data_IF_236484544841
#
_entry.id   IF_236484544841
#
_cell.length_a   1.000
_cell.length_b   1.000
_cell.length_c   1.000
_cell.angle_alpha   90.00
_cell.angle_beta   90.00
_cell.angle_gamma   90.00
#
_symmetry.space_group_name_H-M   'P 1'
#
loop_
_entity.id
_entity.type
_entity.pdbx_description
1 polymer ?
#
# COMPACT_ATOMS: atom_id res chain seq x y z
N UNK A 1 -2.78 4.22 0.97
CA UNK A 1 -2.36 2.94 1.17
C UNK A 1 -0.95 2.75 1.37
N UNK A 2 -0.37 2.19 2.24
CA UNK A 2 1.31 2.22 2.22
C UNK A 2 1.71 0.45 2.04
N UNK A 3 2.28 0.10 1.10
CA UNK A 3 3.02 -1.09 1.29
C UNK A 3 4.10 -1.23 1.96
N UNK A 4 3.75 -2.29 2.77
CA UNK A 4 4.73 -2.68 3.86
C UNK A 4 6.13 -3.40 3.84
N UNK A 5 6.21 -4.07 2.35
CA UNK A 5 7.35 -4.01 1.38
C UNK A 5 8.34 -2.98 1.25
N UNK A 6 7.59 -2.17 0.76
CA UNK A 6 8.66 -1.32 -0.19
C UNK A 6 8.54 -0.37 0.83
N UNK A 7 7.56 0.15 1.03
CA UNK A 7 7.29 1.68 1.59
C UNK A 7 6.79 2.48 0.81
N UNK A 8 6.33 2.24 -0.80
CA UNK A 8 5.21 2.83 -1.66
C UNK A 8 3.58 3.02 -1.14
N UNK A 9 3.68 4.32 -1.23
CA UNK A 9 1.79 4.80 -0.90
C UNK A 9 1.65 5.20 -1.94
N UNK A 10 0.41 4.57 -2.17
CA UNK A 10 -0.63 4.47 -2.86
C UNK A 10 -1.90 5.68 -2.36
N UNK A 11 -2.10 6.79 -3.52
CA UNK A 11 -3.59 7.49 -2.81
C UNK A 11 -5.23 6.95 -3.59
N UNK A 12 -5.61 6.25 -2.85
CA UNK A 12 -6.84 5.75 -3.48
C UNK A 12 -7.80 5.17 -2.14
N UNK A 13 -9.13 5.32 -2.77
CA UNK A 13 -10.07 4.12 -1.72
C UNK A 13 -9.70 2.66 -1.19
N UNK A 14 -8.77 1.84 -2.42
CA UNK A 14 -8.44 1.16 -2.13
C UNK A 14 -7.16 0.44 -2.59
N UNK A 15 -6.35 -0.55 -2.08
CA UNK A 15 -5.21 -0.71 -3.09
C UNK A 15 -4.96 -1.31 -3.98
N UNK A 16 -3.61 -1.05 -5.19
CA UNK A 16 -4.07 -2.21 -6.29
C UNK A 16 -3.51 -3.41 -5.64
N UNK A 17 -4.04 -4.55 -6.52
CA UNK A 17 -3.75 -5.99 -6.87
C UNK A 17 -2.40 -6.49 -6.92
N UNK A 18 -1.17 -5.24 -7.14
CA UNK A 18 0.18 -5.52 -7.61
C UNK A 18 1.07 -4.40 -7.26
N UNK A 19 1.64 -3.94 -6.13
CA UNK A 19 2.41 -2.97 -6.22
C UNK A 19 3.19 -2.71 -7.43
N UNK A 20 3.27 -1.63 -7.82
CA UNK A 20 3.84 -0.79 -9.20
C UNK A 20 5.12 -0.69 -8.71
N UNK A 21 5.89 -0.97 -7.53
CA UNK A 21 7.23 -0.51 -7.16
C UNK A 21 8.18 -1.88 -6.85
N UNK A 22 7.58 -3.03 -6.15
CA UNK A 22 7.83 -3.66 -5.82
C UNK A 22 7.10 -5.30 -6.47
N UNK A 23 6.12 -5.07 -7.04
CA UNK A 23 5.43 -6.42 -7.68
C UNK A 23 4.58 -7.10 -6.54
N UNK A 24 4.86 -6.84 -5.26
CA UNK A 24 4.12 -7.88 -4.43
C UNK A 24 2.71 -7.60 -4.61
N UNK A 25 1.97 -8.36 -4.16
CA UNK A 25 0.23 -8.53 -3.58
C UNK A 25 -0.43 -7.40 -2.68
N UNK A 26 -1.22 -7.47 -2.83
CA UNK A 26 -2.37 -6.47 -2.16
C UNK A 26 -2.32 -6.62 -0.54
N UNK A 27 -2.42 -7.60 -0.53
CA UNK A 27 -2.36 -8.55 1.25
C UNK A 27 -1.27 -7.44 1.66
N UNK A 28 0.09 -6.80 1.18
CA UNK A 28 1.11 -6.09 1.25
C UNK A 28 0.91 -4.88 1.95
N UNK A 29 -0.60 -4.68 1.36
CA UNK A 29 -0.65 -2.68 1.59
C UNK A 29 -1.64 -2.58 3.08
N UNK A 30 -1.37 -1.44 3.98
CA UNK A 30 -1.97 -1.41 5.20
C UNK A 30 -2.75 0.26 4.67
N UNK A 31 -3.98 0.34 5.76
CA UNK A 31 -4.41 1.66 5.30
C UNK A 31 -3.64 2.60 6.28
N UNK A 32 -3.29 3.97 5.24
CA UNK A 32 -2.51 4.88 6.32
C UNK A 32 -3.60 5.76 7.13
N UNK A 33 -3.40 5.35 8.33
CA UNK A 33 -3.87 5.43 9.38
C UNK A 33 -3.04 6.67 10.53
N UNK A 34 -3.36 7.99 9.96
CA UNK A 34 -2.75 9.25 10.71
C UNK A 34 -3.43 8.98 12.19
N UNK A 35 -2.90 8.12 13.20
CA UNK A 35 -3.11 8.88 14.84
C UNK A 35 -3.06 9.91 15.07
N UNK A 36 -3.64 10.84 15.43
CA UNK A 36 -3.80 12.58 15.78
C UNK A 36 -3.73 11.78 17.49
#
# INVERSE_FOLDING_TARGET
WRCRNCGYVYEGKEPPDLCPACAHAKAYYELLAENY
#
